data_IF_015149869969
#
_entry.id   IF_015149869969
#
_cell.length_a   1.000
_cell.length_b   1.000
_cell.length_c   1.000
_cell.angle_alpha   90.00
_cell.angle_beta   90.00
_cell.angle_gamma   90.00
#
_symmetry.space_group_name_H-M   'P 1'
#
loop_
_entity.id
_entity.type
_entity.pdbx_description
1 polymer ?
#
# COMPACT_ATOMS: atom_id res chain seq x y z
N UNK A 1 -4.56 4.10 18.63
CA UNK A 1 -3.56 3.28 18.80
C UNK A 1 -4.50 1.94 19.38
N UNK A 2 -5.54 2.08 20.51
CA UNK A 2 -6.08 1.28 21.15
C UNK A 2 -6.30 0.12 20.25
N UNK A 3 -7.25 0.17 19.35
CA UNK A 3 -7.47 -1.16 18.34
C UNK A 3 -5.94 -1.60 18.07
N UNK A 4 -4.44 -1.60 17.25
CA UNK A 4 -3.55 -1.79 17.25
C UNK A 4 -3.13 -2.59 18.56
N UNK A 5 -3.22 -1.75 19.66
CA UNK A 5 -3.00 -2.79 20.35
C UNK A 5 -3.66 -3.99 21.10
N UNK A 6 -5.33 -3.69 21.47
CA UNK A 6 -5.94 -4.59 21.04
C UNK A 6 -6.00 -5.75 20.33
N UNK A 7 -5.59 -5.66 19.16
CA UNK A 7 -5.45 -6.73 17.91
C UNK A 7 -4.02 -7.36 18.18
N UNK A 8 -3.16 -6.92 18.38
CA UNK A 8 -1.33 -7.64 18.92
C UNK A 8 -1.50 -8.31 20.10
N UNK A 9 -2.73 -7.86 20.82
CA UNK A 9 -2.91 -9.06 22.25
C UNK A 9 -3.41 -9.91 21.78
N UNK A 10 -4.83 -9.66 21.38
CA UNK A 10 -5.94 -10.97 20.68
C UNK A 10 -4.79 -11.79 19.50
N UNK A 11 -3.87 -11.42 19.15
CA UNK A 11 -3.27 -11.91 18.29
C UNK A 11 -2.04 -12.99 19.04
N UNK A 12 -1.44 -12.50 20.04
CA UNK A 12 -0.24 -13.22 20.94
C UNK A 12 -0.92 -14.19 21.69
N UNK A 13 -1.93 -13.70 22.31
CA UNK A 13 -3.11 -15.24 23.22
C UNK A 13 -3.85 -16.27 22.48
N UNK A 14 -3.92 -15.75 21.25
CA UNK A 14 -4.09 -17.10 20.27
C UNK A 14 -3.20 -18.18 19.71
N UNK A 15 -1.70 -17.38 20.05
CA UNK A 15 -0.54 -18.42 20.04
C UNK A 15 -0.23 -19.19 20.70
N UNK A 16 -0.69 -18.14 21.96
CA UNK A 16 -0.48 -19.13 23.18
C UNK A 16 -1.28 -20.27 23.73
N UNK A 17 -2.50 -20.06 23.08
CA UNK A 17 -3.57 -21.04 23.58
C UNK A 17 -3.03 -22.56 21.85
N UNK A 18 -2.37 -21.97 20.86
CA UNK A 18 -1.98 -22.99 20.34
C UNK A 18 -0.50 -23.64 21.21
N UNK A 19 0.20 -23.41 21.84
CA UNK A 19 1.21 -24.19 22.22
C UNK A 19 0.97 -24.77 23.59
N UNK A 20 -0.33 -24.44 24.05
CA UNK A 20 -0.45 -25.44 25.12
C UNK A 20 -0.58 -26.95 24.99
N UNK A 21 -0.71 -27.24 23.21
CA UNK A 21 -1.20 -28.59 22.69
C UNK A 21 0.63 -29.48 22.29
N UNK A 22 1.88 -28.66 22.58
CA UNK A 22 3.00 -29.20 22.28
C UNK A 22 3.24 -29.32 21.01
N UNK A 23 2.63 -28.58 19.79
CA UNK A 23 2.98 -29.04 19.29
C UNK A 23 3.74 -27.92 18.15
N UNK A 24 5.23 -28.32 18.88
CA UNK A 24 6.40 -27.56 18.36
C UNK A 24 5.61 -27.01 16.45
N UNK A 25 5.60 -25.70 15.96
CA UNK A 25 5.05 -25.41 14.19
C UNK A 25 6.23 -25.33 14.27
N UNK A 26 6.37 -26.20 12.71
CA UNK A 26 7.46 -26.21 11.98
C UNK A 26 8.44 -25.07 12.10
N UNK A 27 9.65 -25.33 12.19
CA UNK A 27 10.80 -24.15 11.51
C UNK A 27 10.17 -23.39 10.54
N UNK A 28 9.45 -22.63 10.48
CA UNK A 28 8.81 -22.15 8.83
C UNK A 28 10.01 -20.92 8.73
N UNK A 29 10.62 -20.96 7.67
CA UNK A 29 11.45 -19.80 6.95
C UNK A 29 10.93 -18.78 6.07
N UNK A 30 11.53 -17.94 5.70
CA UNK A 30 10.94 -16.98 5.66
C UNK A 30 10.50 -16.88 4.01
N UNK A 31 10.99 -17.67 3.34
CA UNK A 31 11.20 -18.26 2.13
C UNK A 31 9.90 -18.89 2.27
N UNK A 32 9.46 -20.02 2.94
CA UNK A 32 8.45 -21.05 3.19
C UNK A 32 6.82 -20.41 3.54
N UNK A 33 7.66 -18.94 4.19
CA UNK A 33 6.30 -18.16 4.15
C UNK A 33 5.73 -17.68 2.85
N UNK A 34 6.64 -17.00 2.29
CA UNK A 34 6.53 -16.69 1.07
C UNK A 34 5.54 -17.29 0.29
N UNK A 35 6.48 -18.68 -0.18
CA UNK A 35 5.48 -19.75 -0.86
C UNK A 35 4.13 -19.95 -0.98
N UNK A 36 3.91 -19.99 0.81
CA UNK A 36 3.17 -20.32 1.37
C UNK A 36 1.72 -19.75 0.98
N UNK A 37 2.04 -18.22 1.24
CA UNK A 37 0.79 -17.28 0.66
C UNK A 37 1.08 -17.40 -0.74
N UNK A 38 1.77 -17.35 -1.90
CA UNK A 38 1.66 -17.47 -2.97
C UNK A 38 0.87 -18.39 -3.29
N UNK A 39 0.78 -20.26 -2.49
CA UNK A 39 0.53 -20.94 -3.19
C UNK A 39 -1.47 -21.25 -2.73
N UNK A 40 -1.32 -20.40 -1.22
CA UNK A 40 -2.54 -19.92 -0.55
C UNK A 40 -3.55 -19.26 -1.50
N UNK A 41 -3.33 -18.03 -2.11
CA UNK A 41 -3.22 -17.49 -3.17
C UNK A 41 -3.93 -17.92 -4.46
N UNK A 42 -3.19 -19.39 -4.98
CA UNK A 42 -3.49 -19.85 -6.15
C UNK A 42 -4.87 -20.42 -6.30
N UNK A 43 -5.03 -21.01 -4.75
CA UNK A 43 -6.61 -21.57 -4.07
C UNK A 43 -7.45 -20.27 -3.92
N UNK A 44 -7.65 -19.22 -3.78
CA UNK A 44 -8.72 -17.93 -3.52
C UNK A 44 -9.09 -18.22 -4.51
N UNK A 45 -10.58 -18.64 -4.95
CA UNK A 45 -11.31 -18.43 -5.61
C UNK A 45 -12.72 -17.34 -5.54
N UNK A 46 -12.93 -16.71 -6.41
CA UNK A 46 -13.86 -15.44 -6.54
C UNK A 46 -15.15 -15.53 -5.22
N UNK A 47 -15.54 -17.15 -5.12
CA UNK A 47 -16.50 -17.14 -4.24
C UNK A 47 -16.04 -17.02 -2.65
N UNK A 48 -14.68 -17.22 -2.68
CA UNK A 48 -13.50 -17.05 -1.21
C UNK A 48 -13.65 -15.53 -0.95
N UNK A 49 -13.95 -14.87 -2.15
CA UNK A 49 -13.45 -13.34 -2.20
C UNK A 49 -14.77 -12.77 -2.03
N UNK A 50 -15.88 -13.21 -2.10
CA UNK A 50 -17.69 -12.90 -1.72
C UNK A 50 -17.58 -13.19 -0.63
N UNK A 51 -17.07 -14.59 0.06
CA UNK A 51 -17.45 -14.74 1.51
C UNK A 51 -16.41 -13.68 2.41
N UNK A 52 -15.45 -13.72 1.83
CA UNK A 52 -14.83 -13.15 2.63
C UNK A 52 -14.93 -11.54 3.19
N UNK A 53 -15.68 -10.56 1.98
CA UNK A 53 -16.21 -9.47 1.91
C UNK A 53 -17.36 -9.83 2.33
N UNK A 54 -18.37 -10.64 2.59
CA UNK A 54 -19.48 -10.88 3.18
C UNK A 54 -19.25 -10.67 4.66
N UNK A 55 -18.03 -11.46 5.22
CA UNK A 55 -17.64 -11.58 6.44
C UNK A 55 -17.65 -10.06 6.95
N UNK A 56 -16.84 -9.95 6.05
CA UNK A 56 -16.27 -8.53 6.46
C UNK A 56 -17.56 -7.01 6.65
N UNK A 57 -18.44 -7.30 6.61
CA UNK A 57 -19.56 -6.72 6.01
C UNK A 57 -19.23 -5.40 4.77
N UNK A 58 -18.66 -5.43 4.28
CA UNK A 58 -17.88 -4.59 3.00
C UNK A 58 -19.28 -5.00 1.79
N UNK A 59 -20.01 -6.29 1.41
CA UNK A 59 -21.07 -6.46 1.45
C UNK A 59 -22.17 -6.18 2.12
N UNK A 60 -23.25 -5.65 2.12
CA UNK A 60 -24.78 -5.16 2.63
C UNK A 60 -25.10 -6.58 2.50
N UNK A 61 -25.31 -6.96 3.83
CA UNK A 61 -26.09 -8.18 3.79
C UNK A 61 -26.84 -9.24 2.45
N UNK A 62 -25.33 -10.00 2.66
CA UNK A 62 -26.10 -11.70 2.30
C UNK A 62 -26.01 -12.23 3.82
N UNK A 63 -27.14 -11.85 4.49
CA UNK A 63 -27.82 -12.34 5.60
C UNK A 63 -28.20 -13.68 5.67
N UNK A 64 -28.06 -14.35 4.74
CA UNK A 64 -29.05 -15.73 4.52
C UNK A 64 -27.40 -17.00 4.06
N UNK A 65 -26.63 -16.77 4.29
CA UNK A 65 -25.65 -18.37 4.23
C UNK A 65 -25.52 -19.30 5.91
N UNK A 66 -26.67 -19.40 6.32
CA UNK A 66 -26.65 -20.57 7.21
C UNK A 66 -25.63 -21.51 7.47
N UNK A 67 -25.34 -21.68 8.57
CA UNK A 67 -23.86 -21.93 8.74
C UNK A 67 -23.66 -23.29 9.06
N UNK A 68 -24.47 -24.04 7.58
CA UNK A 68 -24.82 -25.59 7.07
C UNK A 68 -23.84 -26.06 6.75
N UNK A 69 -23.11 -26.98 6.75
CA UNK A 69 -22.25 -28.00 5.64
C UNK A 69 -23.32 -28.73 5.22
N UNK A 70 -23.59 -28.17 4.03
CA UNK A 70 -24.09 -29.01 2.93
C UNK A 70 -23.78 -28.68 1.71
N UNK A 71 -23.04 -30.05 1.22
CA UNK A 71 -22.68 -30.45 0.04
C UNK A 71 -23.90 -30.35 -0.83
N UNK A 72 -23.21 -30.05 -2.29
CA UNK A 72 -23.59 -30.04 -3.63
C UNK A 72 -24.94 -29.61 -3.65
N UNK A 73 -25.35 -27.94 -4.23
CA UNK A 73 -26.53 -27.98 -4.90
C UNK A 73 -26.84 -26.66 -5.62
N UNK A 74 -26.15 -27.15 -6.77
CA UNK A 74 -27.05 -25.86 -8.02
C UNK A 74 -27.33 -24.49 -7.73
N UNK A 75 -26.12 -24.12 -8.40
CA UNK A 75 -26.22 -23.19 -9.93
C UNK A 75 -27.61 -22.75 -10.13
N UNK A 76 -27.87 -21.56 -9.97
CA UNK A 76 -29.27 -20.50 -10.67
C UNK A 76 -29.12 -19.38 -9.96
N UNK A 77 -28.30 -18.47 -10.01
CA UNK A 77 -28.32 -17.15 -9.50
C UNK A 77 -28.51 -16.61 -10.55
N UNK A 78 -29.84 -15.99 -10.99
CA UNK A 78 -30.41 -15.26 -12.36
C UNK A 78 -29.86 -14.12 -13.07
N UNK A 79 -29.60 -14.44 -14.03
CA UNK A 79 -29.08 -12.63 -14.95
C UNK A 79 -29.30 -11.55 -13.93
N UNK A 80 -30.18 -11.19 -13.68
CA UNK A 80 -30.96 -10.22 -12.65
C UNK A 80 -30.14 -9.98 -11.39
N UNK A 81 -29.62 -10.94 -10.75
CA UNK A 81 -29.12 -10.63 -9.49
C UNK A 81 -27.48 -10.06 -9.73
N UNK A 82 -26.72 -10.59 -10.34
CA UNK A 82 -25.39 -10.54 -10.89
C UNK A 82 -25.61 -8.80 -11.94
N UNK A 83 -26.51 -8.46 -12.54
CA UNK A 83 -26.60 -6.69 -12.97
C UNK A 83 -27.10 -6.08 -11.44
N UNK A 84 -27.67 -6.39 -10.69
CA UNK A 84 -28.31 -5.41 -9.76
C UNK A 84 -26.72 -5.88 -8.62
N UNK A 85 -25.81 -6.82 -8.37
CA UNK A 85 -24.68 -6.57 -8.08
C UNK A 85 -23.52 -5.41 -8.34
N UNK A 86 -23.70 -5.77 -9.67
CA UNK A 86 -23.12 -4.55 -10.57
C UNK A 86 -23.47 -3.29 -10.49
N UNK A 87 -24.44 -3.06 -10.38
CA UNK A 87 -25.05 -1.61 -9.77
C UNK A 87 -24.72 -1.07 -8.72
N UNK A 88 -24.92 -1.98 -7.70
CA UNK A 88 -23.92 -1.64 -6.03
C UNK A 88 -23.18 -1.02 -6.34
N UNK A 89 -21.92 -2.19 -6.64
CA UNK A 89 -20.88 -2.22 -6.86
C UNK A 89 -20.24 -0.39 -7.71
N UNK A 90 -20.88 0.08 -8.65
CA UNK A 90 -20.68 0.94 -9.28
C UNK A 90 -21.06 2.37 -8.35
N UNK A 91 -22.41 1.78 -7.65
CA UNK A 91 -22.39 3.45 -7.05
C UNK A 91 -21.65 3.45 -5.49
N UNK A 92 -21.01 2.10 -5.22
CA UNK A 92 -19.75 2.96 -3.99
C UNK A 92 -18.75 3.28 -4.46
N UNK A 93 -18.33 2.69 -5.84
CA UNK A 93 -17.15 3.25 -6.47
C UNK A 93 -17.35 4.78 -6.67
N UNK A 94 -18.56 4.99 -6.93
CA UNK A 94 -19.06 6.60 -7.16
C UNK A 94 -18.62 7.43 -5.68
N UNK A 95 -19.10 6.81 -5.18
CA UNK A 95 -18.81 7.71 -2.91
C UNK A 95 -17.94 7.33 -3.25
N UNK A 96 -16.63 6.79 -3.31
CA UNK A 96 -15.38 6.98 -3.05
C UNK A 96 -14.40 8.38 -3.32
N UNK A 97 -13.84 9.09 -2.66
CA UNK A 97 -13.44 10.37 -2.43
C UNK A 97 -12.10 10.49 -3.58
N UNK A 98 -12.43 9.52 -4.66
CA UNK A 98 -10.99 9.34 -5.59
C UNK A 98 -11.69 10.27 -6.95
N UNK A 99 -10.63 11.02 -7.48
CA UNK A 99 -10.93 11.86 -8.47
C UNK A 99 -10.91 10.79 -9.61
N UNK A 100 -11.63 9.93 -10.55
CA UNK A 100 -11.93 9.30 -11.96
C UNK A 100 -11.51 7.92 -11.70
N UNK A 101 -12.56 7.44 -10.66
CA UNK A 101 -12.66 6.10 -10.53
C UNK A 101 -12.22 4.87 -11.37
N UNK A 102 -11.64 4.20 -11.34
CA UNK A 102 -11.15 3.22 -12.41
C UNK A 102 -12.55 2.38 -12.13
N UNK A 103 -13.19 2.13 -13.72
CA UNK A 103 -14.46 1.24 -14.08
C UNK A 103 -13.82 0.04 -13.72
N UNK A 104 -15.37 -1.13 -12.83
CA UNK A 104 -15.21 -2.34 -12.97
C UNK A 104 -14.43 -3.07 -14.70
N UNK A 105 -14.74 -2.40 -15.59
CA UNK A 105 -14.43 -3.50 -16.85
C UNK A 105 -12.73 -3.00 -17.23
N UNK A 106 -12.56 -1.61 -16.55
CA UNK A 106 -10.90 -1.12 -16.93
C UNK A 106 -10.50 -1.81 -15.45
N UNK A 107 -11.00 -2.27 -14.51
CA UNK A 107 -10.17 -2.72 -13.30
C UNK A 107 -10.13 -4.42 -13.56
N UNK A 108 -10.49 -4.93 -14.41
CA UNK A 108 -10.81 -6.30 -14.66
C UNK A 108 -10.01 -6.54 -16.04
N UNK A 109 -9.49 -5.45 -17.05
CA UNK A 109 -8.40 -5.77 -18.34
C UNK A 109 -7.39 -5.02 -17.34
N UNK A 110 -6.92 -4.42 -16.50
CA UNK A 110 -6.07 -4.03 -16.21
C UNK A 110 -4.54 -4.49 -16.15
N UNK A 111 -4.91 -6.04 -15.96
CA UNK A 111 -3.68 -6.87 -15.96
C UNK A 111 -3.39 -7.42 -17.78
N UNK A 112 -4.66 -7.28 -18.60
CA UNK A 112 -4.03 -7.29 -19.97
C UNK A 112 -2.99 -6.44 -20.49
N UNK A 113 -3.28 -5.26 -20.00
CA UNK A 113 -2.55 -3.74 -20.99
C UNK A 113 -0.74 -3.88 -20.00
N UNK A 114 -0.79 -4.32 -18.78
CA UNK A 114 0.44 -4.44 -17.90
C UNK A 114 0.80 -5.65 -19.14
N UNK A 115 2.09 -5.00 -19.67
CA UNK A 115 3.02 -6.13 -19.86
C UNK A 115 3.81 -6.19 -19.28
N UNK A 116 3.51 -7.01 -17.94
CA UNK A 116 4.06 -8.36 -17.17
C UNK A 116 5.71 -8.38 -17.69
N UNK A 117 6.19 -7.46 -17.93
CA UNK A 117 7.56 -8.21 -18.63
C UNK A 117 8.72 -8.65 -17.38
N UNK A 118 8.84 -9.87 -17.71
CA UNK A 118 9.27 -11.02 -16.94
C UNK A 118 9.61 -10.82 -15.85
N UNK A 119 9.37 -12.15 -15.08
CA UNK A 119 9.10 -12.00 -13.18
C UNK A 119 10.60 -11.30 -13.34
N UNK A 120 10.61 -10.23 -11.79
CA UNK A 120 11.87 -9.91 -11.58
C UNK A 120 12.58 -11.06 -11.24
N UNK A 121 14.43 -11.06 -11.49
CA UNK A 121 14.98 -12.19 -10.99
C UNK A 121 15.41 -11.38 -9.80
N UNK A 122 15.92 -12.26 -8.88
CA UNK A 122 16.20 -12.43 -7.28
C UNK A 122 17.51 -11.08 -6.99
N UNK A 123 17.91 -10.80 -8.31
CA UNK A 123 19.19 -9.95 -8.02
C UNK A 123 18.51 -8.68 -8.79
N UNK A 124 17.69 -8.49 -9.46
CA UNK A 124 16.88 -7.32 -9.45
C UNK A 124 16.42 -6.67 -8.16
N UNK A 125 15.54 -7.51 -7.55
CA UNK A 125 14.81 -7.31 -6.62
C UNK A 125 15.82 -7.11 -5.61
N UNK A 126 16.63 -7.49 -5.19
CA UNK A 126 17.79 -7.03 -4.45
C UNK A 126 18.53 -5.46 -5.11
N UNK A 127 19.03 -5.28 -6.23
CA UNK A 127 19.28 -4.44 -6.38
C UNK A 127 18.04 -3.22 -6.42
N UNK A 128 16.62 -3.41 -6.41
CA UNK A 128 15.38 -2.57 -6.12
C UNK A 128 15.62 -2.16 -4.50
N UNK A 129 16.06 -3.11 -3.68
CA UNK A 129 15.76 -2.80 -2.05
C UNK A 129 17.48 -2.06 -1.36
N UNK A 130 17.99 -2.29 -3.01
CA UNK A 130 19.48 -1.89 -2.41
C UNK A 130 19.37 0.20 -3.14
N UNK A 131 18.48 0.14 -3.51
CA UNK A 131 18.60 1.35 -4.42
C UNK A 131 19.24 1.59 -5.29
N UNK A 132 19.50 0.36 -6.37
CA UNK A 132 20.36 0.19 -7.00
C UNK A 132 19.73 0.21 -8.45
N UNK A 133 18.38 0.48 -8.81
CA UNK A 133 17.41 -0.35 -9.65
C UNK A 133 17.26 1.53 -10.55
N UNK A 134 17.70 1.98 -11.89
CA UNK A 134 17.84 3.21 -12.05
C UNK A 134 16.63 3.60 -12.93
N UNK A 135 15.53 2.54 -12.98
CA UNK A 135 14.01 2.51 -13.00
C UNK A 135 13.23 3.85 -13.00
N UNK A 136 13.00 4.26 -11.58
CA UNK A 136 12.23 5.45 -11.08
C UNK A 136 12.94 6.60 -12.28
N UNK A 137 12.09 6.53 -13.49
CA UNK A 137 11.93 7.91 -13.96
C UNK A 137 11.12 8.93 -13.21
N UNK A 138 12.26 10.09 -13.08
CA UNK A 138 11.66 10.73 -12.82
C UNK A 138 10.53 11.91 -11.97
N UNK A 139 10.86 11.60 -10.80
CA UNK A 139 10.37 12.81 -9.62
C UNK A 139 11.56 13.88 -10.45
N UNK A 140 11.38 14.79 -10.81
CA UNK A 140 12.35 16.23 -10.57
C UNK A 140 12.52 16.02 -9.11
N UNK A 141 13.60 15.26 -8.92
CA UNK A 141 14.55 15.41 -7.71
C UNK A 141 14.60 17.05 -7.79
N UNK A 142 14.27 17.68 -7.28
CA UNK A 142 14.83 19.08 -6.93
C UNK A 142 16.46 18.88 -6.59
N UNK A 143 17.23 19.13 -7.10
CA UNK A 143 18.84 18.58 -7.11
C UNK A 143 18.99 19.33 -5.58
N UNK A 144 19.17 18.57 -4.72
CA UNK A 144 19.50 18.74 -3.58
C UNK A 144 20.82 19.90 -3.10
N UNK A 145 20.52 21.18 -3.01
CA UNK A 145 21.34 22.19 -2.94
C UNK A 145 23.09 21.71 -2.20
N UNK A 146 23.60 21.88 -3.00
CA UNK A 146 25.19 21.30 -2.51
C UNK A 146 25.45 22.26 -1.13
N UNK A 147 26.05 21.75 -0.21
CA UNK A 147 25.84 22.94 0.82
C UNK A 147 27.36 23.91 0.38
N UNK A 148 27.83 23.61 -0.50
CA UNK A 148 28.84 24.75 -0.92
C UNK A 148 28.09 26.00 -1.46
N UNK A 149 27.34 25.38 -2.74
CA UNK A 149 26.43 26.25 -3.16
C UNK A 149 25.62 27.16 -2.42
N UNK A 150 24.99 26.33 -1.23
CA UNK A 150 24.74 26.90 -0.04
C UNK A 150 25.21 28.18 0.52
N UNK A 151 26.21 27.99 0.79
CA UNK A 151 27.46 29.00 1.38
C UNK A 151 27.95 29.96 0.43
N UNK A 152 27.82 29.57 -0.99
CA UNK A 152 27.98 30.64 -2.28
C UNK A 152 26.88 31.63 -2.31
N UNK A 153 25.42 31.15 -2.02
CA UNK A 153 24.24 32.03 -2.09
C UNK A 153 24.59 32.74 -0.84
N UNK A 154 24.46 32.60 0.90
CA UNK A 154 25.15 33.33 1.79
C UNK A 154 25.78 34.44 1.25
N UNK A 155 27.29 33.86 0.55
CA UNK A 155 28.15 35.04 0.53
C UNK A 155 27.65 36.28 -0.56
N UNK A 156 26.81 35.37 -1.44
CA UNK A 156 25.91 36.76 -2.43
C UNK A 156 25.51 37.43 -1.31
N UNK A 157 24.52 37.08 -0.64
CA UNK A 157 23.55 37.78 -0.08
C UNK A 157 23.75 38.92 1.00
N UNK A 158 25.02 38.46 1.63
CA UNK A 158 25.53 39.01 2.11
C UNK A 158 26.54 40.32 1.73
N UNK A 159 26.82 40.03 0.60
CA UNK A 159 27.78 41.01 -0.44
C UNK A 159 26.61 41.62 -0.88
N UNK A 160 25.75 41.86 -1.55
CA UNK A 160 24.52 42.70 -2.11
C UNK A 160 24.14 43.34 -1.22
N UNK A 161 23.39 42.64 0.15
CA UNK A 161 23.32 43.48 1.16
C UNK A 161 24.42 45.03 1.95
N UNK A 162 25.47 43.95 1.99
CA UNK A 162 26.67 45.42 1.96
C UNK A 162 26.68 46.73 0.82
N UNK A 163 26.52 46.34 -0.51
CA UNK A 163 26.62 46.93 -1.65
C UNK A 163 25.42 47.99 -1.60
N UNK A 164 24.03 46.78 -1.25
CA UNK A 164 23.20 48.03 -1.36
C UNK A 164 22.59 48.98 -0.47
N UNK A 165 23.33 49.00 0.75
CA UNK A 165 23.30 49.80 1.65
C UNK A 165 21.76 49.68 2.20
N UNK A 166 20.92 48.36 2.38
CA UNK A 166 19.74 48.09 2.84
C UNK A 166 20.02 48.60 4.23
N UNK A 167 18.90 49.40 4.80
CA UNK A 167 18.76 49.04 6.12
C UNK A 167 18.20 48.41 7.56
N UNK A 168 19.22 47.39 7.03
CA UNK A 168 19.45 46.22 7.71
C UNK A 168 19.68 46.40 9.42
N UNK A 169 19.22 46.24 10.27
CA UNK A 169 19.92 46.85 11.38
C UNK A 169 21.06 45.50 11.55
N UNK A 170 22.53 45.90 12.51
CA UNK A 170 23.41 45.75 12.98
C UNK A 170 23.11 43.90 13.56
N UNK A 171 22.23 43.88 14.48
CA UNK A 171 22.13 42.34 14.80
C UNK A 171 21.60 41.57 13.67
N UNK A 172 20.53 41.52 12.81
CA UNK A 172 20.50 40.81 11.63
C UNK A 172 21.70 40.42 10.97
N UNK A 173 22.50 41.37 10.60
CA UNK A 173 23.72 41.15 9.95
C UNK A 173 24.42 40.55 10.85
N UNK A 174 24.83 40.71 12.21
CA UNK A 174 25.23 39.43 12.83
C UNK A 174 24.73 38.45 13.13
N UNK A 175 23.44 38.00 13.16
CA UNK A 175 22.97 36.47 12.74
C UNK A 175 23.52 36.12 11.48
N UNK A 176 23.24 36.45 10.41
CA UNK A 176 23.09 36.06 9.07
C UNK A 176 24.69 35.58 8.98
N UNK A 177 25.77 36.66 9.61
CA UNK A 177 27.37 35.87 9.70
C UNK A 177 27.74 34.96 10.39
N UNK A 178 26.70 34.38 11.20
CA UNK A 178 26.95 33.30 12.23
C UNK A 178 25.97 31.83 11.88
N UNK A 179 25.42 32.33 10.91
CA UNK A 179 24.76 31.06 10.04
C UNK A 179 25.92 30.28 8.72
N UNK A 180 26.67 30.79 9.20
CA UNK A 180 28.38 30.07 8.23
C UNK A 180 29.28 29.58 9.54
#
# INVERSE_FOLDING_TARGET
>A
IQYRRIFCQNHLEAYDVITEDNLVPPDVTLYDAINFVAQAWKNVTSSTIIRSWGRAGILSSMENLDDTMHEETELKASASEEAKLEAEIINIIECLPIDDPLDIQEYIKIDNYMNIEDDLTINEIVDIVNGQDESESEKEQEEMVKIGDAIVGLDNLIKYVQQNNLEITSSLMKDLCSLK
#
